data_IF_091377743553
#
_entry.id   IF_091377743553
#
_cell.length_a   1.000
_cell.length_b   1.000
_cell.length_c   1.000
_cell.angle_alpha   90.00
_cell.angle_beta   90.00
_cell.angle_gamma   90.00
#
_symmetry.space_group_name_H-M   'P 1'
#
loop_
_entity.id
_entity.type
_entity.pdbx_description
1 polymer ?
#
# COMPACT_ATOMS: atom_id res chain seq x y z
N UNK A 1 -35.38 10.36 30.49
CA UNK A 1 -34.38 11.27 30.40
C UNK A 1 -33.23 10.27 30.41
N UNK A 2 -32.63 10.15 29.03
CA UNK A 2 -31.08 9.71 28.29
C UNK A 2 -30.49 10.97 28.33
N UNK A 3 -29.05 11.35 29.20
CA UNK A 3 -27.85 12.41 29.17
C UNK A 3 -27.47 11.88 28.02
N UNK A 4 -27.39 13.07 27.25
CA UNK A 4 -26.92 13.62 25.97
C UNK A 4 -25.54 13.71 26.83
N UNK A 5 -24.48 12.91 27.52
CA UNK A 5 -23.07 13.06 27.78
C UNK A 5 -21.70 13.00 27.24
N UNK A 6 -21.70 12.52 25.87
CA UNK A 6 -20.59 12.51 25.16
C UNK A 6 -20.63 13.35 23.80
N UNK A 7 -20.97 14.31 23.77
CA UNK A 7 -20.67 15.14 22.78
C UNK A 7 -19.20 16.51 22.75
N UNK A 8 -18.69 15.73 22.40
CA UNK A 8 -16.87 16.24 22.35
C UNK A 8 -16.93 17.51 21.96
N UNK A 9 -16.48 18.91 22.08
CA UNK A 9 -16.97 20.17 21.01
C UNK A 9 -15.50 20.05 20.42
N UNK A 10 -15.77 20.17 18.89
CA UNK A 10 -14.81 20.36 17.98
C UNK A 10 -13.58 21.30 18.37
N UNK A 11 -13.91 22.41 19.27
CA UNK A 11 -12.93 22.89 19.76
C UNK A 11 -11.32 22.54 20.39
N UNK A 12 -11.51 21.23 20.99
CA UNK A 12 -10.36 20.53 21.36
C UNK A 12 -9.63 19.43 20.49
N UNK A 13 -10.47 19.62 19.63
CA UNK A 13 -9.89 18.37 18.51
C UNK A 13 -8.45 19.43 17.60
N UNK A 14 -8.06 20.42 17.57
CA UNK A 14 -6.93 21.49 17.35
C UNK A 14 -6.13 21.67 17.40
N UNK A 15 -5.59 21.08 18.68
CA UNK A 15 -4.67 21.49 19.77
C UNK A 15 -3.43 20.29 19.84
N UNK A 16 -3.49 18.84 18.44
CA UNK A 16 -1.88 18.18 18.58
C UNK A 16 -1.75 17.55 17.53
N UNK A 17 -2.84 18.14 16.22
CA UNK A 17 -3.15 17.15 14.73
C UNK A 17 -1.50 18.17 14.32
N UNK A 18 -0.23 17.42 14.39
CA UNK A 18 1.20 17.98 13.94
C UNK A 18 0.80 16.63 12.53
N UNK A 19 0.32 17.85 11.74
CA UNK A 19 0.40 17.45 10.31
C UNK A 19 1.24 17.25 9.64
N UNK A 20 2.68 17.86 10.32
CA UNK A 20 4.02 17.44 9.69
C UNK A 20 4.56 16.37 9.03
N UNK A 21 3.60 15.60 9.58
CA UNK A 21 4.01 14.19 9.50
C UNK A 21 3.27 13.38 8.18
N UNK A 22 1.69 14.22 7.71
CA UNK A 22 1.06 13.65 6.96
C UNK A 22 1.67 13.95 5.50
N UNK A 23 2.28 15.52 5.57
CA UNK A 23 3.33 15.38 3.98
C UNK A 23 4.28 15.40 3.95
N UNK A 24 5.18 14.44 5.26
CA UNK A 24 6.49 13.79 4.90
C UNK A 24 6.32 12.93 4.13
N UNK A 25 7.60 12.64 2.89
CA UNK A 25 7.73 12.05 2.18
C UNK A 25 7.80 10.43 2.89
N UNK A 26 6.92 9.62 2.39
CA UNK A 26 6.76 8.31 3.22
C UNK A 26 7.96 7.54 2.68
N UNK A 27 8.88 6.83 3.67
CA UNK A 27 10.09 6.00 3.20
C UNK A 27 9.26 4.48 2.79
N UNK A 28 8.89 4.38 1.30
CA UNK A 28 8.67 3.74 0.68
C UNK A 28 9.54 2.28 0.13
N UNK A 29 9.51 1.15 0.31
CA UNK A 29 10.17 0.34 -0.08
C UNK A 29 10.22 -0.29 -1.44
N UNK A 30 10.64 -0.79 -2.11
CA UNK A 30 10.53 -0.40 -3.31
C UNK A 30 9.26 -1.03 -3.77
N UNK A 31 8.76 -2.39 -3.60
CA UNK A 31 7.39 -2.84 -4.13
C UNK A 31 6.58 -1.79 -3.99
N UNK A 32 6.37 -1.43 -2.45
CA UNK A 32 5.81 -0.15 -2.14
C UNK A 32 5.42 0.70 -3.35
N UNK A 33 6.83 1.05 -3.46
CA UNK A 33 7.13 2.58 -4.57
C UNK A 33 6.17 2.39 -5.81
N UNK A 34 6.57 0.94 -6.35
CA UNK A 34 5.55 0.98 -7.79
C UNK A 34 4.52 1.19 -7.83
N UNK A 35 3.43 -0.21 -6.65
CA UNK A 35 1.77 0.54 -6.96
C UNK A 35 1.68 2.14 -6.40
N UNK A 36 2.43 2.49 -5.50
CA UNK A 36 2.87 4.05 -5.30
C UNK A 36 2.83 4.98 -6.80
N UNK A 37 3.80 4.56 -7.69
CA UNK A 37 3.85 5.35 -8.94
C UNK A 37 2.89 4.94 -9.73
N UNK A 38 2.18 3.48 -9.88
CA UNK A 38 1.18 3.02 -10.82
C UNK A 38 0.33 2.82 -10.53
N UNK A 39 -0.82 3.88 -9.76
CA UNK A 39 -2.14 3.50 -9.53
C UNK A 39 -3.31 2.50 -9.63
N UNK A 40 -3.05 2.23 -11.32
CA UNK A 40 -3.78 1.42 -12.26
C UNK A 40 -3.66 -0.17 -11.69
N UNK A 41 -2.16 -0.38 -10.74
CA UNK A 41 -1.96 -1.76 -10.61
C UNK A 41 -3.03 -1.87 -9.53
N UNK A 42 -3.37 -3.41 -9.55
CA UNK A 42 -4.37 -3.60 -8.18
C UNK A 42 -3.50 -4.80 -7.42
N UNK A 43 -2.53 -4.28 -6.36
CA UNK A 43 -2.03 -5.01 -5.35
C UNK A 43 -2.39 -6.43 -5.21
N UNK A 44 -4.11 -6.50 -4.65
CA UNK A 44 -4.83 -7.23 -4.55
C UNK A 44 -4.99 -8.69 -5.74
N UNK A 45 -5.04 -8.39 -6.91
CA UNK A 45 -5.10 -8.95 -8.19
C UNK A 45 -3.19 -9.29 -8.43
N UNK A 46 -2.39 -8.60 -8.24
CA UNK A 46 -1.33 -8.86 -8.39
C UNK A 46 -0.84 -10.12 -7.26
N UNK A 47 -1.11 -9.91 -6.06
CA UNK A 47 -1.13 -10.70 -5.12
C UNK A 47 -1.78 -12.79 -5.76
N UNK A 48 -3.04 -12.48 -6.46
CA UNK A 48 -4.00 -13.72 -6.92
C UNK A 48 -2.94 -14.27 -7.71
N UNK A 49 -2.24 -13.85 -8.91
CA UNK A 49 -1.12 -14.03 -10.02
C UNK A 49 0.01 -14.68 -9.77
N UNK A 50 0.12 -14.20 -8.15
CA UNK A 50 1.81 -14.66 -7.90
C UNK A 50 1.26 -16.28 -7.09
N UNK A 51 -0.04 -16.13 -6.66
CA UNK A 51 -0.36 -17.57 -5.39
C UNK A 51 0.25 -17.25 -3.89
N UNK A 52 0.23 -15.58 -3.96
CA UNK A 52 0.42 -15.17 -2.93
C UNK A 52 0.11 -14.39 -1.79
N UNK A 53 -0.99 -15.10 -0.74
CA UNK A 53 -1.58 -14.55 0.47
C UNK A 53 -1.93 -13.51 0.10
N UNK A 54 -2.95 -12.42 0.09
CA UNK A 54 -3.35 -11.02 -0.21
C UNK A 54 -2.65 -10.03 1.16
N UNK A 55 -2.74 -10.71 2.61
CA UNK A 55 -2.00 -10.18 3.64
C UNK A 55 -0.79 -10.34 3.59
N UNK A 56 -0.06 -11.34 3.18
CA UNK A 56 1.57 -11.65 3.48
C UNK A 56 1.85 -10.34 2.13
N UNK A 57 1.07 -10.47 1.02
CA UNK A 57 1.43 -9.43 -0.07
C UNK A 57 1.61 -8.01 0.30
N UNK A 58 0.67 -7.68 0.82
CA UNK A 58 0.58 -6.20 1.56
C UNK A 58 0.95 -6.00 2.64
N UNK A 59 2.09 -6.94 3.53
CA UNK A 59 2.99 -6.55 4.03
C UNK A 59 3.85 -6.40 3.49
N UNK A 60 3.99 -6.23 2.28
CA UNK A 60 5.60 -6.51 1.37
C UNK A 60 5.46 -4.98 1.28
N UNK A 61 3.87 -4.88 0.44
CA UNK A 61 3.77 -3.29 -0.19
C UNK A 61 3.69 -2.34 0.86
N UNK A 62 3.33 -2.31 2.35
CA UNK A 62 3.54 -1.54 3.50
C UNK A 62 4.90 -1.63 4.18
N UNK A 63 5.74 -2.35 3.61
CA UNK A 63 7.39 -2.94 4.33
C UNK A 63 7.48 -3.78 5.45
N UNK A 64 6.33 -3.73 5.83
CA UNK A 64 6.13 -4.70 7.67
C UNK A 64 7.07 -5.85 6.91
N UNK A 65 7.08 -6.38 6.39
CA UNK A 65 7.68 -7.63 5.85
C UNK A 65 8.78 -8.17 4.77
N UNK A 66 9.50 -8.05 4.70
CA UNK A 66 10.86 -8.62 3.70
C UNK A 66 10.76 -9.85 2.75
N UNK A 67 10.20 -9.46 1.61
CA UNK A 67 10.45 -10.58 0.64
C UNK A 67 11.59 -11.57 0.83
N UNK A 68 12.00 -13.06 0.39
CA UNK A 68 12.73 -13.21 0.51
C UNK A 68 13.71 -13.65 -1.02
N UNK A 69 15.28 -13.37 -1.70
CA UNK A 69 15.68 -12.99 -2.78
C UNK A 69 14.84 -13.86 -3.81
N UNK A 70 14.05 -15.22 -3.36
CA UNK A 70 13.42 -15.94 -4.38
C UNK A 70 12.34 -15.25 -4.82
N UNK A 71 11.66 -14.87 -3.66
CA UNK A 71 10.08 -14.13 -3.81
C UNK A 71 10.04 -12.35 -4.23
N UNK A 72 11.56 -11.84 -4.33
CA UNK A 72 11.16 -10.64 -4.76
C UNK A 72 11.90 -10.75 -6.43
N UNK A 73 12.34 -11.74 -6.49
CA UNK A 73 12.79 -11.80 -8.12
C UNK A 73 11.46 -12.79 -8.86
N UNK A 74 10.59 -13.62 -8.29
CA UNK A 74 9.41 -13.64 -8.66
C UNK A 74 7.91 -12.24 -8.92
N UNK A 75 8.45 -11.64 -7.60
CA UNK A 75 7.57 -10.38 -7.85
C UNK A 75 8.32 -9.19 -9.15
N UNK A 76 9.27 -9.26 -9.38
CA UNK A 76 9.86 -8.30 -10.40
C UNK A 76 9.54 -9.01 -11.72
N UNK A 77 9.65 -10.30 -12.03
CA UNK A 77 9.63 -11.35 -13.48
C UNK A 77 7.98 -10.99 -13.67
N UNK A 78 6.80 -11.26 -12.62
CA UNK A 78 6.03 -11.28 -12.76
C UNK A 78 5.29 -9.38 -13.35
N UNK A 79 5.79 -8.30 -12.69
CA UNK A 79 6.05 -7.01 -13.39
C UNK A 79 6.09 -6.90 -14.79
N UNK A 80 7.21 -7.06 -14.55
CA UNK A 80 7.57 -6.98 -16.32
C UNK A 80 6.76 -8.41 -17.10
N UNK A 81 5.88 -8.96 -16.47
CA UNK A 81 5.20 -9.81 -17.92
C UNK A 81 3.99 -9.08 -17.49
N UNK A 82 3.25 -8.57 -17.02
CA UNK A 82 1.81 -7.61 -16.88
C UNK A 82 2.88 -6.62 -17.99
N UNK A 83 3.47 -5.93 -17.59
CA UNK A 83 4.15 -4.76 -18.94
C UNK A 83 4.15 -5.04 -19.96
N UNK A 84 5.04 -6.45 -20.12
CA UNK A 84 4.80 -6.91 -21.38
C UNK A 84 3.57 -7.32 -22.23
N UNK A 85 2.28 -7.71 -21.16
CA UNK A 85 0.75 -8.15 -22.24
C UNK A 85 0.45 -7.00 -21.88
N UNK A 86 0.30 -5.52 -21.57
CA UNK A 86 -0.22 -4.71 -21.57
C UNK A 86 0.81 -3.76 -22.66
N UNK A 87 1.96 -3.61 -23.15
CA UNK A 87 2.26 -2.69 -24.22
C UNK A 87 2.20 -3.93 -25.34
N UNK A 88 1.85 -4.99 -25.76
CA UNK A 88 1.59 -5.80 -26.74
C UNK A 88 0.12 -6.19 -26.92
N UNK A 89 -0.77 -5.46 -25.72
CA UNK A 89 -2.23 -5.79 -25.71
C UNK A 89 -2.90 -3.73 -26.87
N UNK A 90 -1.77 -3.12 -26.97
CA UNK A 90 -2.01 -1.84 -27.92
C UNK A 90 -2.18 -1.93 -29.15
#
# INVERSE_FOLDING_TARGET
MFEDDAAVPFDDLEEGLELSGFFAPQKMNPIGRIFWLFPELNATAFARRLNIPQPLFAAYVNGSKKPSAARRKMISDELHRIGRELAGAV
#
